data_IF_394168344468
#
_entry.id   IF_394168344468
#
_cell.length_a   1.000
_cell.length_b   1.000
_cell.length_c   1.000
_cell.angle_alpha   90.00
_cell.angle_beta   90.00
_cell.angle_gamma   90.00
#
_symmetry.space_group_name_H-M   'P 1'
#
loop_
_entity.id
_entity.type
_entity.pdbx_description
1 polymer ?
#
# COMPACT_ATOMS: atom_id res chain seq x y z
N UNK A 1 -16.16 19.10 6.92
CA UNK A 1 -15.09 18.97 6.41
C UNK A 1 -14.65 19.11 5.10
N UNK A 2 -13.78 19.53 4.15
CA UNK A 2 -13.89 19.84 2.28
C UNK A 2 -13.46 18.59 2.27
N UNK A 3 -13.51 18.14 0.74
CA UNK A 3 -12.98 17.32 -0.01
C UNK A 3 -11.43 16.82 -0.47
N UNK A 4 -11.31 18.15 -0.07
CA UNK A 4 -9.42 18.49 -0.08
C UNK A 4 -9.02 17.81 1.23
N UNK A 5 -9.37 17.90 2.55
CA UNK A 5 -8.95 17.36 3.59
C UNK A 5 -9.57 16.05 3.51
N UNK A 6 -10.19 15.08 3.38
CA UNK A 6 -10.37 13.90 3.24
C UNK A 6 -8.95 13.82 2.29
N UNK A 7 -9.10 13.93 0.96
CA UNK A 7 -8.03 13.52 0.07
C UNK A 7 -6.56 13.60 0.47
N UNK A 8 -5.94 14.83 0.88
CA UNK A 8 -4.70 14.68 1.93
C UNK A 8 -4.80 13.63 2.86
N UNK A 9 -5.96 13.39 3.74
CA UNK A 9 -5.87 12.86 4.43
C UNK A 9 -5.94 10.91 4.25
N UNK A 10 -6.51 10.43 3.12
CA UNK A 10 -5.78 9.49 2.59
C UNK A 10 -4.42 9.36 1.36
N UNK A 11 -4.05 10.54 1.31
CA UNK A 11 -3.03 10.51 0.79
C UNK A 11 -1.69 10.04 1.40
N UNK A 12 -1.94 10.78 3.44
CA UNK A 12 -1.02 10.58 4.45
C UNK A 12 -0.90 9.46 4.84
N UNK A 13 -2.24 8.64 4.59
CA UNK A 13 -2.56 7.30 5.41
C UNK A 13 -2.11 6.32 4.76
N UNK A 14 -2.97 5.98 3.34
CA UNK A 14 -2.12 5.15 2.53
C UNK A 14 -0.70 5.54 2.26
N UNK A 15 0.08 6.97 2.49
CA UNK A 15 1.65 6.50 2.26
C UNK A 15 2.27 6.07 3.48
N UNK A 16 1.95 6.13 4.81
CA UNK A 16 2.49 5.24 5.97
C UNK A 16 2.12 4.08 5.71
N UNK A 17 1.06 3.50 5.18
CA UNK A 17 0.11 1.99 4.97
C UNK A 17 1.62 0.96 4.22
N UNK A 18 1.67 2.34 3.33
CA UNK A 18 2.76 2.05 2.32
C UNK A 18 3.94 1.82 2.58
N UNK A 19 4.38 2.76 2.95
CA UNK A 19 5.99 2.90 3.92
C UNK A 19 6.10 1.69 5.24
N UNK A 20 4.96 1.33 5.78
CA UNK A 20 4.80 0.13 7.12
C UNK A 20 4.87 -1.30 6.01
N UNK A 21 4.29 -0.96 4.82
CA UNK A 21 4.37 -2.38 4.16
C UNK A 21 6.24 -2.48 3.68
N UNK A 22 6.75 -1.90 2.76
CA UNK A 22 7.37 -1.87 2.36
C UNK A 22 8.88 -2.03 3.95
N UNK A 23 8.77 -1.19 4.50
CA UNK A 23 9.58 -1.27 6.27
C UNK A 23 9.74 -3.21 6.05
N UNK A 24 8.49 -3.17 6.29
CA UNK A 24 8.47 -5.09 6.77
C UNK A 24 8.92 -5.88 6.01
N UNK A 25 8.82 -5.85 4.65
CA UNK A 25 9.01 -6.68 3.48
C UNK A 25 10.87 -6.30 3.35
N UNK A 26 11.49 -4.62 3.64
CA UNK A 26 12.86 -5.48 3.49
C UNK A 26 13.40 -5.62 5.08
N UNK A 27 13.13 -5.67 6.26
CA UNK A 27 13.57 -6.31 7.45
C UNK A 27 13.08 -7.74 7.17
N UNK A 28 12.00 -8.46 6.77
CA UNK A 28 11.93 -10.28 6.92
C UNK A 28 12.68 -9.96 5.45
N UNK A 29 13.42 -9.35 4.30
CA UNK A 29 14.56 -9.77 3.75
C UNK A 29 15.69 -9.62 4.03
N UNK A 30 16.08 -8.71 4.54
CA UNK A 30 17.54 -8.36 5.19
C UNK A 30 17.55 -9.45 6.35
N UNK A 31 16.66 -9.95 7.59
CA UNK A 31 16.82 -10.26 8.50
C UNK A 31 16.47 -12.44 8.36
N UNK A 32 16.45 -12.74 6.92
CA UNK A 32 16.44 -13.44 6.67
C UNK A 32 14.69 -14.33 7.48
N UNK A 33 14.21 -13.75 7.66
CA UNK A 33 12.81 -14.11 8.41
C UNK A 33 11.55 -13.75 8.28
N UNK A 34 10.21 -14.65 8.13
CA UNK A 34 9.20 -14.03 7.73
C UNK A 34 8.66 -12.87 8.70
N UNK A 35 9.10 -12.59 10.10
CA UNK A 35 8.75 -12.24 11.27
C UNK A 35 9.57 -10.95 12.03
N UNK A 36 10.10 -10.38 10.82
CA UNK A 36 11.46 -9.20 11.22
C UNK A 36 11.11 -8.28 12.34
N UNK A 37 9.30 -8.24 12.47
CA UNK A 37 8.71 -7.84 14.01
C UNK A 37 7.79 -8.32 14.84
N UNK A 38 6.65 -7.77 14.34
CA UNK A 38 5.28 -8.22 14.96
C UNK A 38 4.67 -8.12 13.37
N UNK A 39 4.27 -9.88 12.95
CA UNK A 39 3.57 -10.17 12.59
C UNK A 39 2.23 -9.93 11.76
N UNK A 40 1.59 -9.22 12.82
CA UNK A 40 0.42 -8.28 12.58
C UNK A 40 0.20 -7.34 11.55
N UNK A 41 2.02 -6.00 11.56
CA UNK A 41 1.75 -5.12 11.82
C UNK A 41 1.44 -4.86 10.35
N UNK A 42 1.71 -5.21 9.43
CA UNK A 42 0.53 -4.76 8.19
C UNK A 42 -0.74 -4.25 8.31
N UNK A 43 -1.21 -5.68 8.54
CA UNK A 43 -2.63 -5.58 8.77
C UNK A 43 -3.02 -4.33 9.47
N UNK A 44 -2.27 -4.48 10.49
CA UNK A 44 -2.84 -3.31 11.12
C UNK A 44 -2.90 -1.90 11.05
N UNK A 45 -1.57 -1.56 10.71
CA UNK A 45 -1.91 -0.54 9.69
C UNK A 45 -2.82 -0.06 8.30
N UNK A 46 -2.88 -1.69 7.99
CA UNK A 46 -3.78 -1.21 6.43
C UNK A 46 -5.81 -0.95 7.18
N UNK A 47 -5.54 -1.67 8.19
CA UNK A 47 -7.29 -1.62 8.79
C UNK A 47 -7.07 -0.38 9.67
N UNK A 48 -6.45 0.24 10.56
CA UNK A 48 -5.95 1.71 11.17
C UNK A 48 -6.67 2.70 9.91
N UNK A 49 -6.03 2.76 8.75
CA UNK A 49 -5.70 3.57 7.84
C UNK A 49 -7.04 3.65 7.25
N UNK A 50 -7.29 2.50 6.96
CA UNK A 50 -8.64 2.10 6.34
C UNK A 50 -9.87 2.57 6.90
N UNK A 51 -9.79 2.46 8.00
CA UNK A 51 -10.97 2.88 9.40
C UNK A 51 -11.37 4.60 9.37
N UNK A 52 -9.77 5.30 9.41
CA UNK A 52 -9.96 6.26 9.74
C UNK A 52 -10.42 7.15 8.21
N UNK A 53 -9.91 6.30 7.36
CA UNK A 53 -10.51 6.82 5.60
C UNK A 53 -12.12 6.63 5.59
N UNK A 54 -12.60 5.50 6.07
CA UNK A 54 -14.29 5.42 6.41
C UNK A 54 -14.87 6.54 7.37
N UNK A 55 -14.77 6.55 8.61
CA UNK A 55 -14.38 6.90 9.24
C UNK A 55 -14.45 8.46 9.00
N UNK A 56 -13.77 9.29 8.34
CA UNK A 56 -13.57 10.67 8.17
C UNK A 56 -14.45 11.00 6.60
N UNK A 57 -14.89 9.76 5.50
CA UNK A 57 -15.81 10.09 4.57
C UNK A 57 -17.13 9.87 5.19
N UNK A 58 -17.69 9.25 6.05
CA UNK A 58 -19.27 9.29 7.15
C UNK A 58 -18.91 10.38 7.20
N UNK A 59 -17.82 10.81 8.42
CA UNK A 59 -18.58 12.32 8.92
C UNK A 59 -18.50 13.23 7.99
N UNK A 60 -17.69 13.17 6.69
CA UNK A 60 -17.76 14.77 6.39
C UNK A 60 -18.95 14.64 5.18
N UNK A 61 -20.11 13.79 5.03
CA UNK A 61 -21.32 13.26 4.81
C UNK A 61 -20.98 13.03 3.01
N UNK A 62 -22.20 12.66 2.48
CA UNK A 62 -22.46 11.99 1.23
C UNK A 62 -21.60 13.09 -0.01
N UNK A 63 -21.90 14.21 0.07
CA UNK A 63 -21.67 15.04 -1.25
C UNK A 63 -20.26 15.04 -1.16
N UNK A 64 -19.30 15.87 0.03
CA UNK A 64 -17.89 15.63 0.25
C UNK A 64 -17.00 14.53 -0.11
N UNK A 65 -17.91 13.22 0.28
CA UNK A 65 -17.08 11.75 0.27
C UNK A 65 -17.30 11.46 -1.59
N UNK A 66 -18.26 11.79 -2.11
CA UNK A 66 -18.53 11.70 -3.93
C UNK A 66 -17.48 12.87 -4.34
N UNK A 67 -17.48 13.83 -4.22
CA UNK A 67 -15.94 15.07 -4.14
C UNK A 67 -15.07 14.20 -4.35
N UNK A 68 -14.61 13.88 -2.91
CA UNK A 68 -13.39 13.10 -2.71
C UNK A 68 -13.21 11.63 -3.51
N UNK A 69 -14.07 11.67 -4.27
CA UNK A 69 -14.04 10.06 -5.13
C UNK A 69 -13.92 10.64 -6.60
N UNK A 70 -13.99 11.49 -6.68
CA UNK A 70 -14.49 11.90 -7.96
C UNK A 70 -13.52 11.56 -9.84
N UNK A 71 -13.40 12.31 -11.03
CA UNK A 71 -12.96 11.02 -11.91
C UNK A 71 -11.27 11.58 -12.15
N UNK A 72 -10.63 12.33 -11.17
CA UNK A 72 -9.32 12.62 -10.80
C UNK A 72 -9.03 11.50 -9.90
N UNK A 73 -9.69 11.04 -8.71
CA UNK A 73 -9.22 9.96 -7.83
C UNK A 73 -9.71 8.92 -8.75
N UNK A 74 -10.25 8.22 -9.37
CA UNK A 74 -10.34 7.11 -10.09
C UNK A 74 -9.25 7.25 -11.44
N UNK A 75 -8.80 7.93 -12.27
CA UNK A 75 -8.28 7.91 -12.72
C UNK A 75 -6.77 7.67 -12.71
N UNK A 76 -6.25 8.40 -11.12
CA UNK A 76 -4.80 7.98 -10.05
C UNK A 76 -4.98 6.60 -10.21
N UNK A 77 -6.12 6.25 -9.49
CA UNK A 77 -6.15 5.08 -8.83
C UNK A 77 -6.71 3.93 -9.65
N UNK A 78 -6.71 4.02 -11.00
CA UNK A 78 -6.38 3.36 -12.17
C UNK A 78 -4.94 3.16 -12.72
N UNK A 79 -4.40 4.15 -12.92
CA UNK A 79 -3.25 4.91 -13.04
C UNK A 79 -2.46 3.88 -12.53
N UNK A 80 -2.55 3.69 -10.85
CA UNK A 80 -1.72 3.02 -9.61
C UNK A 80 -1.47 1.25 -9.80
N UNK A 81 -3.04 1.05 -10.00
CA UNK A 81 -3.23 -0.41 -10.25
C UNK A 81 -2.99 -0.67 -11.09
N UNK A 82 -2.89 -0.34 -12.58
CA UNK A 82 -2.34 -0.55 -13.79
C UNK A 82 -0.48 -0.91 -13.54
N UNK A 83 0.26 0.34 -13.00
CA UNK A 83 1.73 0.11 -12.84
C UNK A 83 1.71 -0.95 -11.66
N UNK A 84 1.21 -0.98 -10.83
CA UNK A 84 1.47 -1.86 -9.43
C UNK A 84 0.97 -3.74 -9.75
N UNK A 85 0.22 -3.45 -10.61
CA UNK A 85 -0.03 -5.19 -10.98
C UNK A 85 1.48 -5.21 -11.70
N UNK A 86 1.99 -4.70 -12.77
CA UNK A 86 3.00 -5.38 -13.61
C UNK A 86 4.90 -4.88 -12.52
N UNK A 87 4.81 -4.32 -11.57
CA UNK A 87 5.76 -4.28 -10.46
C UNK A 87 5.57 -5.46 -9.60
N UNK A 88 4.02 -6.00 -9.13
CA UNK A 88 3.84 -6.70 -8.64
C UNK A 88 4.15 -8.07 -9.04
N UNK A 89 4.08 -8.23 -10.30
CA UNK A 89 4.03 -9.58 -11.05
C UNK A 89 5.92 -9.56 -11.34
N UNK A 90 6.65 -8.77 -11.53
CA UNK A 90 8.00 -8.63 -11.05
C UNK A 90 8.43 -9.00 -10.35
N UNK A 91 8.00 -8.54 -8.96
CA UNK A 91 8.28 -9.13 -7.39
C UNK A 91 7.86 -10.47 -7.13
N UNK A 92 6.80 -11.12 -7.56
CA UNK A 92 6.33 -12.57 -7.51
C UNK A 92 7.82 -13.30 -8.25
N UNK A 93 8.08 -12.91 -9.40
CA UNK A 93 9.18 -13.57 -10.16
C UNK A 93 10.50 -13.84 -9.49
N UNK A 94 10.70 -12.62 -9.19
CA UNK A 94 12.14 -11.93 -8.53
C UNK A 94 12.16 -12.99 -7.39
N UNK A 95 11.22 -12.89 -6.33
CA UNK A 95 10.98 -13.33 -5.17
C UNK A 95 10.86 -14.77 -5.23
N UNK A 96 10.22 -15.42 -6.10
CA UNK A 96 10.13 -16.82 -6.21
C UNK A 96 11.17 -17.51 -6.51
N UNK A 97 12.10 -16.86 -7.52
CA UNK A 97 13.03 -17.46 -8.36
C UNK A 97 14.51 -17.33 -7.03
N UNK A 98 14.46 -16.51 -6.11
CA UNK A 98 15.17 -16.34 -5.14
C UNK A 98 15.00 -17.36 -3.83
N UNK A 99 13.86 -17.53 -4.08
CA UNK A 99 13.22 -18.75 -3.28
C UNK A 99 13.57 -20.22 -4.00
N UNK A 100 13.35 -20.90 -5.12
CA UNK A 100 13.95 -21.63 -5.67
C UNK A 100 15.41 -21.57 -5.46
N UNK A 101 16.21 -20.70 -5.36
CA UNK A 101 17.61 -20.48 -5.91
C UNK A 101 17.74 -21.03 -4.19
N UNK A 102 17.39 -21.05 -3.36
CA UNK A 102 17.79 -21.36 -1.75
C UNK A 102 18.32 -19.60 -1.17
N UNK A 103 18.57 -18.35 -1.76
CA UNK A 103 18.85 -17.47 -1.59
C UNK A 103 17.86 -16.20 -0.25
N UNK A 104 16.60 -16.97 -0.35
CA UNK A 104 15.71 -16.31 0.22
C UNK A 104 14.58 -18.14 0.64
N UNK A 105 14.43 -17.66 2.27
CA UNK A 105 13.57 -18.90 2.44
C UNK A 105 12.41 -18.47 1.81
N UNK A 106 11.58 -19.36 1.45
CA UNK A 106 10.21 -19.82 0.68
C UNK A 106 9.28 -18.72 2.10
N UNK A 107 9.26 -19.27 2.77
CA UNK A 107 8.57 -18.41 4.14
C UNK A 107 8.69 -16.64 4.20
N UNK A 108 9.90 -16.77 4.22
CA UNK A 108 10.55 -15.16 3.97
C UNK A 108 10.00 -14.54 2.88
N UNK A 109 10.00 -15.00 1.69
CA UNK A 109 9.96 -14.91 0.34
C UNK A 109 8.44 -14.15 0.19
N UNK A 110 7.36 -15.17 1.00
CA UNK A 110 6.17 -14.91 1.00
C UNK A 110 5.33 -13.79 2.08
N UNK A 111 6.25 -13.89 2.81
CA UNK A 111 6.08 -12.61 4.05
C UNK A 111 6.24 -11.27 3.07
N UNK A 112 7.34 -11.07 2.47
CA UNK A 112 7.75 -10.00 1.74
C UNK A 112 7.31 -9.41 0.66
N UNK A 113 6.82 -10.40 -0.26
CA UNK A 113 5.50 -10.65 -1.44
C UNK A 113 4.39 -9.83 -1.08
N UNK A 114 3.47 -10.58 -0.45
CA UNK A 114 2.68 -9.46 0.31
C UNK A 114 2.62 -8.20 0.34
N UNK A 115 3.61 -7.95 1.18
CA UNK A 115 4.22 -6.51 1.94
C UNK A 115 4.30 -4.89 0.94
N UNK A 116 5.46 -6.54 -0.43
CA UNK A 116 5.57 -5.29 -1.31
C UNK A 116 4.65 -5.29 -2.47
N UNK A 117 3.87 -5.81 -3.08
CA UNK A 117 2.95 -5.36 -3.42
C UNK A 117 1.58 -4.54 -2.88
N UNK A 118 1.36 -4.61 -2.04
CA UNK A 118 0.55 -3.71 -1.09
C UNK A 118 1.53 -2.64 -1.18
N UNK A 119 2.92 -2.64 -1.08
CA UNK A 119 3.58 -1.08 -0.67
C UNK A 119 3.56 -0.81 -2.26
N UNK A 120 3.73 -1.18 -3.05
CA UNK A 120 3.46 -1.01 -4.43
C UNK A 120 2.63 -0.27 -5.13
N UNK A 121 1.52 -0.87 -4.68
CA UNK A 121 0.31 -0.09 -4.68
C UNK A 121 0.12 1.11 -4.44
N UNK A 122 0.11 1.17 -2.82
CA UNK A 122 -0.19 2.17 -2.14
C UNK A 122 0.81 3.25 -2.17
N UNK A 123 1.93 3.44 -2.81
CA UNK A 123 3.02 4.11 -2.60
C UNK A 123 2.96 4.59 -4.40
N UNK A 124 2.50 3.65 -5.34
CA UNK A 124 2.23 4.34 -6.56
C UNK A 124 1.14 5.53 -6.50
N UNK A 125 0.08 4.94 -5.98
CA UNK A 125 -1.25 5.74 -5.69
C UNK A 125 -0.95 7.05 -5.13
N UNK A 126 -0.19 7.19 -3.86
CA UNK A 126 0.26 8.57 -3.42
C UNK A 126 1.30 9.28 -4.32
N UNK A 127 2.28 8.65 -4.79
CA UNK A 127 3.11 9.37 -5.68
C UNK A 127 2.56 10.11 -6.92
N UNK A 128 1.27 9.42 -7.99
CA UNK A 128 0.75 9.86 -8.87
C UNK A 128 -0.42 10.56 -8.04
N UNK A 129 -1.04 10.63 -6.87
CA UNK A 129 -1.66 11.85 -5.85
C UNK A 129 -1.28 12.96 -5.64
N UNK A 130 0.15 13.02 -4.92
CA UNK A 130 0.80 14.17 -5.31
C UNK A 130 1.37 15.11 -6.07
N UNK A 131 1.30 14.26 -7.21
CA UNK A 131 2.12 14.58 -8.64
C UNK A 131 0.61 15.94 -9.68
N UNK A 132 -0.42 15.52 -9.14
CA UNK A 132 -1.40 15.92 -9.60
C UNK A 132 -2.12 16.66 -8.96
N UNK A 133 -1.89 16.92 -7.34
CA UNK A 133 -2.52 17.75 -6.49
C UNK A 133 -1.57 19.21 -6.45
#
# INVERSE_FOLDING_TARGET
MQSETISRLRAVLLGLTGLGCLAYAVAALAMGRPDPVAWYWPSALGLASGGAIALASVAAGRSAARAAADELFRAVWGRAQGQAYWLSLALFAALGFAAATGAVGWATAYAAQGCLMGAAFLLLFVWHDLRLA
#
